data_IF_662788384539
#
_entry.id   IF_662788384539
#
_cell.length_a   1.000
_cell.length_b   1.000
_cell.length_c   1.000
_cell.angle_alpha   90.00
_cell.angle_beta   90.00
_cell.angle_gamma   90.00
#
_symmetry.space_group_name_H-M   'P 1'
#
loop_
_entity.id
_entity.type
_entity.pdbx_description
1 polymer ?
#
# COMPACT_ATOMS: atom_id res chain seq x y z
N UNK A 1 -10.99 63.30 -40.98
CA UNK A 1 -12.06 62.44 -41.78
C UNK A 1 -13.01 61.78 -40.64
N UNK A 2 -14.34 62.34 -39.69
CA UNK A 2 -14.74 61.84 -39.03
C UNK A 2 -15.75 61.20 -39.10
N UNK A 3 -15.21 59.19 -38.68
CA UNK A 3 -16.66 58.15 -39.37
C UNK A 3 -17.67 58.35 -38.60
N UNK A 4 -18.85 58.88 -38.65
CA UNK A 4 -20.30 58.84 -38.17
C UNK A 4 -20.34 57.35 -37.37
N UNK A 5 -20.26 57.57 -36.25
CA UNK A 5 -20.39 56.45 -35.39
C UNK A 5 -22.11 55.96 -35.47
N UNK A 6 -22.56 54.93 -35.91
CA UNK A 6 -24.02 54.53 -36.64
C UNK A 6 -24.62 54.38 -35.14
N UNK A 7 -25.88 54.58 -35.15
CA UNK A 7 -26.41 54.20 -33.51
C UNK A 7 -26.85 52.89 -33.38
N UNK A 8 -26.40 52.01 -32.51
CA UNK A 8 -26.70 50.85 -32.17
C UNK A 8 -28.15 50.41 -31.39
N UNK A 9 -28.48 49.69 -32.15
CA UNK A 9 -29.66 48.92 -32.39
C UNK A 9 -29.81 48.25 -31.12
N UNK A 10 -30.95 48.76 -29.92
CA UNK A 10 -30.54 47.37 -29.26
C UNK A 10 -30.84 46.15 -29.12
N UNK A 11 -29.95 45.48 -28.81
CA UNK A 11 -29.94 43.80 -29.18
C UNK A 11 -31.38 43.15 -28.66
N UNK A 12 -32.37 42.52 -29.48
CA UNK A 12 -33.42 41.83 -29.07
C UNK A 12 -32.97 41.40 -27.69
N UNK A 13 -33.36 40.17 -26.56
CA UNK A 13 -33.24 39.75 -25.35
C UNK A 13 -33.30 38.45 -26.28
N UNK A 14 -32.79 37.72 -25.73
CA UNK A 14 -32.39 36.43 -26.15
C UNK A 14 -33.73 35.53 -25.58
N UNK A 15 -34.07 34.54 -26.59
CA UNK A 15 -35.20 33.44 -26.34
C UNK A 15 -35.07 32.69 -24.96
N UNK A 16 -36.51 32.75 -24.41
CA UNK A 16 -36.35 32.26 -22.80
C UNK A 16 -36.08 30.78 -23.16
N UNK A 17 -35.88 29.87 -23.87
CA UNK A 17 -35.28 28.81 -24.33
C UNK A 17 -33.64 28.55 -24.44
N UNK A 18 -33.04 29.54 -24.19
CA UNK A 18 -31.03 29.60 -24.14
C UNK A 18 -31.13 29.79 -23.08
N UNK A 19 -31.82 29.57 -21.43
CA UNK A 19 -31.21 29.80 -20.30
C UNK A 19 -30.45 28.45 -20.07
N UNK A 20 -29.14 28.69 -20.28
CA UNK A 20 -28.65 27.52 -19.23
C UNK A 20 -28.92 26.99 -18.66
N UNK A 21 -28.89 25.69 -18.95
CA UNK A 21 -29.71 24.77 -18.10
C UNK A 21 -28.97 24.80 -16.92
N UNK A 22 -29.66 25.25 -15.32
CA UNK A 22 -29.21 24.81 -14.14
C UNK A 22 -28.55 23.99 -13.73
N UNK A 23 -27.14 24.48 -13.58
CA UNK A 23 -26.50 23.32 -12.83
C UNK A 23 -26.80 22.72 -11.76
N UNK A 24 -26.89 20.94 -12.20
CA UNK A 24 -27.66 20.30 -11.42
C UNK A 24 -26.90 20.33 -9.97
N UNK A 25 -27.53 20.63 -8.80
CA UNK A 25 -26.55 20.99 -7.87
C UNK A 25 -25.59 19.61 -7.14
N UNK A 26 -24.91 19.94 -6.96
CA UNK A 26 -23.83 18.96 -6.31
C UNK A 26 -24.55 17.71 -5.65
N UNK A 27 -24.91 17.12 -6.26
CA UNK A 27 -25.06 15.47 -5.70
C UNK A 27 -24.54 14.89 -4.30
N UNK A 28 -24.98 15.80 -3.14
CA UNK A 28 -24.47 15.42 -2.04
C UNK A 28 -23.81 13.73 -1.27
N UNK A 29 -22.94 13.40 -1.30
CA UNK A 29 -22.07 12.35 -0.89
C UNK A 29 -23.58 11.25 -0.34
N UNK A 30 -23.52 10.28 -0.57
CA UNK A 30 -24.28 9.04 -0.26
C UNK A 30 -23.51 8.01 -0.28
N UNK A 31 -23.10 8.44 1.02
CA UNK A 31 -22.82 7.21 2.05
C UNK A 31 -22.95 5.62 1.34
N UNK A 32 -24.17 5.36 1.22
CA UNK A 32 -25.17 4.49 0.32
C UNK A 32 -24.69 3.85 -0.78
N UNK A 33 -24.84 4.95 -1.41
CA UNK A 33 -24.28 5.06 -3.15
C UNK A 33 -22.60 4.81 -3.55
N UNK A 34 -21.91 5.16 -2.17
CA UNK A 34 -20.47 5.04 -2.26
C UNK A 34 -20.21 3.53 -2.05
N UNK A 35 -20.66 3.02 -0.95
CA UNK A 35 -20.39 1.51 -0.65
C UNK A 35 -21.24 0.78 -1.50
N UNK A 36 -22.40 0.80 -2.35
CA UNK A 36 -22.80 -0.04 -3.25
C UNK A 36 -21.40 -0.05 -4.01
N UNK A 37 -21.43 1.22 -4.78
CA UNK A 37 -20.50 0.94 -6.01
C UNK A 37 -18.92 0.22 -5.51
N UNK A 38 -18.11 0.26 -4.68
CA UNK A 38 -17.41 -0.56 -4.16
C UNK A 38 -17.35 -1.88 -3.86
N UNK A 39 -18.44 -2.08 -3.55
CA UNK A 39 -19.44 -3.87 -3.49
C UNK A 39 -19.10 -4.35 -5.19
N UNK A 40 -20.25 -4.09 -5.74
CA UNK A 40 -20.32 -3.87 -7.11
C UNK A 40 -18.71 -4.77 -7.82
N UNK A 41 -17.78 -3.06 -7.57
CA UNK A 41 -16.66 -3.38 -7.92
C UNK A 41 -15.60 -4.47 -7.08
N UNK A 42 -16.14 -5.07 -5.89
CA UNK A 42 -15.94 -6.26 -5.87
C UNK A 42 -16.23 -7.19 -6.14
N UNK A 43 -17.87 -7.45 -6.71
CA UNK A 43 -18.02 -8.52 -7.10
C UNK A 43 -17.55 -8.54 -9.23
N UNK A 44 -17.02 -7.57 -9.22
CA UNK A 44 -16.23 -7.75 -10.75
C UNK A 44 -16.69 -7.12 -11.76
N UNK A 45 -18.32 -6.25 -11.42
CA UNK A 45 -19.41 -5.73 -12.38
C UNK A 45 -18.16 -4.69 -13.40
N UNK A 46 -18.23 -4.89 -14.24
CA UNK A 46 -18.01 -3.85 -15.32
C UNK A 46 -18.29 -2.09 -15.19
N UNK A 47 -19.67 -2.18 -14.94
CA UNK A 47 -19.95 -0.65 -14.91
C UNK A 47 -19.47 -0.07 -13.85
N UNK A 48 -19.03 -0.33 -12.44
CA UNK A 48 -18.62 0.04 -11.23
C UNK A 48 -16.95 0.98 -12.00
N UNK A 49 -16.60 -0.14 -12.43
CA UNK A 49 -15.35 0.50 -13.30
C UNK A 49 -15.39 1.67 -13.90
N UNK A 50 -15.76 1.14 -14.60
CA UNK A 50 -16.15 2.26 -15.94
C UNK A 50 -16.68 3.70 -15.53
N UNK A 51 -17.61 3.33 -14.60
CA UNK A 51 -18.12 4.53 -13.78
C UNK A 51 -17.34 5.62 -13.28
N UNK A 52 -16.26 4.69 -12.32
CA UNK A 52 -15.30 5.49 -11.71
C UNK A 52 -14.33 5.86 -12.56
N UNK A 53 -14.00 5.57 -13.83
CA UNK A 53 -12.94 5.47 -14.94
C UNK A 53 -13.07 7.26 -15.52
N UNK A 54 -14.54 7.24 -15.99
CA UNK A 54 -15.15 8.22 -16.40
C UNK A 54 -15.84 9.30 -15.60
N UNK A 55 -15.04 9.43 -14.30
CA UNK A 55 -15.52 10.87 -13.49
C UNK A 55 -14.11 11.81 -13.48
N UNK A 56 -14.45 13.52 -13.81
CA UNK A 56 -13.60 13.99 -13.13
C UNK A 56 -12.76 14.02 -12.09
N UNK A 57 -13.33 13.68 -10.72
CA UNK A 57 -12.75 13.21 -9.78
C UNK A 57 -12.24 11.96 -9.24
N UNK A 58 -12.09 11.38 -10.30
CA UNK A 58 -11.50 10.09 -10.24
C UNK A 58 -10.52 9.29 -9.77
N UNK A 59 -9.04 10.83 -9.96
CA UNK A 59 -7.96 10.40 -9.43
C UNK A 59 -8.24 10.18 -7.81
N UNK A 60 -8.99 11.51 -7.14
CA UNK A 60 -9.16 11.79 -5.63
C UNK A 60 -10.04 10.75 -5.09
N UNK A 61 -10.70 10.27 -5.66
CA UNK A 61 -12.11 8.90 -5.34
C UNK A 61 -10.93 8.09 -5.29
N UNK A 62 -9.76 7.57 -6.09
CA UNK A 62 -9.24 6.64 -6.06
C UNK A 62 -8.17 6.35 -4.95
N UNK A 63 -7.48 8.08 -4.68
CA UNK A 63 -6.96 8.21 -3.51
C UNK A 63 -7.26 8.24 -2.50
N UNK A 64 -8.94 7.86 -2.02
CA UNK A 64 -9.38 7.97 -1.06
C UNK A 64 -9.82 6.90 -0.24
N UNK A 65 -10.12 5.71 -1.67
CA UNK A 65 -10.42 4.80 -1.28
C UNK A 65 -9.24 3.41 -0.93
N UNK A 66 -7.95 4.00 -1.46
CA UNK A 66 -6.63 3.40 -0.93
C UNK A 66 -6.30 3.80 0.47
N UNK A 67 -6.31 5.30 0.92
CA UNK A 67 -6.18 5.54 1.97
C UNK A 67 -6.99 5.12 3.27
N UNK A 68 -8.42 4.93 3.12
CA UNK A 68 -9.71 4.45 4.18
C UNK A 68 -9.31 3.09 4.10
N UNK A 69 -8.97 2.23 2.97
CA UNK A 69 -8.78 1.09 3.68
C UNK A 69 -7.51 0.42 3.70
N UNK A 70 -6.64 0.93 3.25
CA UNK A 70 -4.96 1.18 3.93
C UNK A 70 -5.55 1.38 6.10
N UNK A 71 -6.24 2.49 6.09
CA UNK A 71 -5.93 2.70 7.38
C UNK A 71 -7.22 1.35 8.15
N UNK A 72 -7.99 1.45 7.85
CA UNK A 72 -8.85 0.16 8.29
C UNK A 72 -8.06 -1.00 8.13
N UNK A 73 -7.08 -1.49 7.12
CA UNK A 73 -6.54 -2.39 7.43
C UNK A 73 -5.57 -2.50 8.61
N UNK A 74 -5.04 -1.25 8.77
CA UNK A 74 -3.56 -1.32 9.62
C UNK A 74 -4.20 -0.92 11.50
N UNK A 75 -5.67 -0.85 11.52
CA UNK A 75 -6.32 -0.25 13.18
C UNK A 75 -5.77 -2.36 13.32
N UNK A 76 -5.90 -3.26 13.02
CA UNK A 76 -5.76 -3.96 14.33
C UNK A 76 -4.38 -3.63 14.97
N UNK A 77 -3.25 -3.57 14.03
CA UNK A 77 -2.18 -3.83 14.53
C UNK A 77 -1.91 -2.13 15.21
N UNK A 78 -2.61 -1.43 14.95
CA UNK A 78 -2.58 -0.22 16.25
C UNK A 78 -3.25 -0.59 17.53
N UNK A 79 -4.22 -1.27 17.33
CA UNK A 79 -4.58 -1.83 18.93
C UNK A 79 -3.45 -2.73 19.74
N UNK A 80 -3.23 -3.54 18.60
CA UNK A 80 -1.77 -4.33 19.20
C UNK A 80 -0.78 -3.22 20.18
N UNK A 81 -0.23 -2.99 19.03
CA UNK A 81 0.62 -1.34 19.75
C UNK A 81 0.08 -0.77 20.83
N UNK A 82 -1.40 -0.05 20.77
CA UNK A 82 -1.30 0.93 21.51
C UNK A 82 -1.64 -0.40 23.35
N UNK A 83 -1.87 -1.56 22.88
CA UNK A 83 -2.07 -1.96 24.00
C UNK A 83 -0.96 -2.56 24.66
N UNK A 84 0.62 -2.63 23.88
CA UNK A 84 1.69 -3.01 24.14
C UNK A 84 2.04 -1.60 24.83
N UNK A 85 1.66 -0.52 24.13
CA UNK A 85 2.19 0.65 24.98
C UNK A 85 1.46 0.86 26.51
N UNK A 86 0.46 0.04 26.56
CA UNK A 86 -0.04 0.48 28.23
C UNK A 86 0.49 -0.48 28.86
N UNK A 87 1.16 -1.57 28.31
CA UNK A 87 1.94 -2.74 29.11
C UNK A 87 3.12 -2.39 29.65
N UNK A 88 3.43 -2.36 31.02
CA UNK A 88 4.96 -1.84 31.15
C UNK A 88 5.46 -2.89 31.33
N UNK A 89 6.81 -3.06 29.91
CA UNK A 89 7.96 -4.18 30.52
C UNK A 89 8.11 -4.30 31.95
N UNK A 90 8.17 -5.16 32.54
CA UNK A 90 8.75 -5.57 33.67
C UNK A 90 10.08 -6.24 33.46
N UNK A 91 11.13 -6.12 35.10
CA UNK A 91 12.52 -6.25 34.84
C UNK A 91 12.57 -7.81 34.27
N UNK A 92 11.88 -8.62 34.64
CA UNK A 92 12.09 -9.95 34.27
C UNK A 92 11.19 -10.33 32.85
N UNK A 93 10.48 -9.09 32.37
CA UNK A 93 10.50 -9.57 30.17
C UNK A 93 11.93 -9.62 29.51
N UNK A 94 12.51 -8.88 29.93
CA UNK A 94 14.04 -8.27 29.62
C UNK A 94 14.67 -9.51 29.53
N UNK A 95 14.88 -10.08 30.83
CA UNK A 95 15.64 -11.21 31.34
C UNK A 95 15.57 -12.53 30.68
N UNK A 96 13.75 -12.93 30.34
CA UNK A 96 13.07 -13.75 29.46
C UNK A 96 13.54 -13.73 28.19
N UNK A 97 14.12 -12.72 27.71
CA UNK A 97 13.75 -12.40 25.77
C UNK A 97 15.34 -12.12 26.00
N UNK A 98 16.64 -12.26 26.62
CA UNK A 98 17.70 -12.13 26.28
C UNK A 98 18.02 -13.71 26.79
N UNK A 99 17.43 -14.75 26.97
CA UNK A 99 17.33 -15.94 27.25
C UNK A 99 17.00 -16.72 26.39
N UNK A 100 15.91 -16.50 25.78
CA UNK A 100 15.21 -16.79 24.21
C UNK A 100 15.45 -16.53 23.22
N UNK A 101 16.68 -15.28 22.90
CA UNK A 101 16.99 -15.02 21.98
C UNK A 101 18.33 -15.95 21.84
N UNK A 102 19.23 -16.00 23.06
CA UNK A 102 20.02 -17.05 23.06
C UNK A 102 19.76 -18.09 22.99
N UNK A 103 18.77 -18.76 23.34
CA UNK A 103 17.81 -20.02 22.52
C UNK A 103 17.95 -20.92 21.57
N UNK A 104 16.89 -19.51 20.94
CA UNK A 104 16.71 -19.50 19.57
C UNK A 104 17.94 -19.43 18.65
N UNK A 105 18.81 -18.82 18.26
CA UNK A 105 19.92 -18.62 18.12
C UNK A 105 20.91 -19.55 18.44
N UNK A 106 20.65 -20.45 19.59
CA UNK A 106 21.41 -21.92 19.61
C UNK A 106 21.20 -23.50 18.97
N UNK A 107 19.58 -22.84 18.77
CA UNK A 107 19.06 -23.86 17.86
C UNK A 107 19.01 -23.49 16.05
N UNK A 108 19.55 -23.09 15.99
CA UNK A 108 19.95 -22.70 14.50
C UNK A 108 21.36 -23.28 14.28
N UNK A 109 22.23 -23.44 15.52
CA UNK A 109 23.18 -23.97 14.99
C UNK A 109 23.45 -25.23 13.82
N UNK A 110 22.51 -26.09 14.15
CA UNK A 110 23.05 -27.74 13.46
C UNK A 110 22.76 -27.09 11.92
N UNK A 111 21.49 -26.14 11.73
CA UNK A 111 21.35 -25.37 10.32
C UNK A 111 22.52 -25.00 9.55
N UNK A 112 23.04 -24.15 10.59
CA UNK A 112 24.22 -23.19 10.30
C UNK A 112 25.64 -24.38 9.75
N UNK A 113 25.60 -25.48 10.56
CA UNK A 113 26.73 -26.39 10.41
C UNK A 113 26.45 -27.10 8.81
N UNK A 114 25.21 -27.40 8.34
CA UNK A 114 24.74 -27.59 7.05
C UNK A 114 25.48 -26.76 6.10
N UNK A 115 25.35 -25.32 6.23
CA UNK A 115 25.94 -24.44 5.61
C UNK A 115 27.72 -24.31 5.14
N UNK A 116 28.07 -25.15 5.99
CA UNK A 116 29.84 -25.44 6.22
C UNK A 116 30.10 -24.30 7.29
N UNK A 117 29.39 -23.48 7.94
CA UNK A 117 29.85 -23.11 9.44
C UNK A 117 30.55 -23.97 10.30
N UNK A 118 32.01 -23.52 10.64
CA UNK A 118 32.58 -24.71 11.81
C UNK A 118 31.67 -24.50 12.84
N UNK A 119 31.69 -24.87 13.99
CA UNK A 119 30.19 -24.92 15.46
C UNK A 119 30.79 -23.73 16.31
N UNK A 120 32.24 -24.06 16.33
CA UNK A 120 33.04 -22.96 16.75
C UNK A 120 33.04 -21.18 16.07
N UNK A 121 32.69 -21.01 15.35
CA UNK A 121 32.83 -19.67 14.56
C UNK A 121 30.97 -19.28 15.06
N UNK A 122 30.15 -20.41 14.79
CA UNK A 122 28.70 -20.13 14.99
C UNK A 122 28.61 -19.75 16.77
N UNK A 123 29.30 -20.54 18.06
CA UNK A 123 29.08 -20.30 19.02
C UNK A 123 29.57 -18.71 19.03
N UNK A 124 30.81 -18.40 18.94
CA UNK A 124 31.02 -17.04 18.45
C UNK A 124 30.46 -15.95 18.15
N UNK A 125 30.27 -16.15 16.94
CA UNK A 125 28.94 -15.24 16.20
C UNK A 125 27.98 -15.22 17.58
N UNK A 126 26.99 -16.18 17.88
CA UNK A 126 25.71 -15.93 18.91
C UNK A 126 26.21 -15.20 19.94
N UNK A 127 27.42 -15.74 20.38
CA UNK A 127 27.83 -15.08 21.96
C UNK A 127 27.96 -13.17 21.86
N UNK A 128 28.88 -12.96 20.55
CA UNK A 128 28.66 -11.36 19.91
C UNK A 128 27.30 -11.04 19.51
N UNK A 129 26.52 -11.76 19.12
CA UNK A 129 25.27 -10.83 18.85
C UNK A 129 24.24 -10.91 19.92
N UNK A 130 24.36 -12.04 21.49
CA UNK A 130 23.57 -12.23 22.66
C UNK A 130 24.20 -10.45 23.19
N UNK A 131 25.77 -10.60 23.17
CA UNK A 131 26.55 -9.37 24.17
C UNK A 131 25.35 -7.71 23.30
N UNK A 132 25.76 -7.82 21.83
CA UNK A 132 25.16 -6.85 21.28
C UNK A 132 23.87 -6.08 21.62
N UNK A 133 22.87 -7.57 21.94
CA UNK A 133 21.48 -7.29 22.28
C UNK A 133 21.94 -7.03 23.46
N UNK A 134 22.23 -7.06 24.73
CA UNK A 134 22.30 -7.51 26.28
C UNK A 134 22.51 -5.32 26.31
N UNK A 135 23.40 -4.96 25.31
CA UNK A 135 24.09 -3.78 25.23
C UNK A 135 22.92 -2.88 24.67
N UNK A 136 22.52 -3.37 24.01
CA UNK A 136 21.25 -2.92 23.25
C UNK A 136 19.80 -2.38 23.82
N UNK A 137 19.35 -3.82 25.14
CA UNK A 137 18.75 -3.91 25.66
C UNK A 137 18.87 -2.47 27.02
N UNK A 138 20.29 -2.76 27.41
CA UNK A 138 20.70 -1.52 28.47
C UNK A 138 20.85 -0.22 27.71
N UNK A 139 21.17 0.42 26.44
CA UNK A 139 20.77 1.67 25.96
C UNK A 139 19.31 1.99 26.08
N UNK A 140 18.45 1.23 25.52
CA UNK A 140 17.46 1.02 25.69
C UNK A 140 16.64 1.15 27.16
N UNK A 141 16.96 0.93 28.14
CA UNK A 141 16.79 0.87 29.78
C UNK A 141 17.17 2.39 29.93
N UNK A 142 18.86 2.66 30.09
CA UNK A 142 19.00 4.14 30.10
C UNK A 142 18.41 5.27 29.03
N UNK A 143 18.00 5.11 27.96
CA UNK A 143 17.18 6.12 27.34
C UNK A 143 15.74 6.28 27.62
N UNK A 144 15.27 5.02 28.05
CA UNK A 144 13.78 5.37 28.95
C UNK A 144 14.02 6.40 30.48
N UNK A 145 15.16 6.11 30.75
CA UNK A 145 15.30 6.83 32.08
C UNK A 145 15.54 8.27 31.67
N UNK A 146 15.78 8.69 30.75
CA UNK A 146 15.95 10.23 30.62
C UNK A 146 14.83 10.62 30.47
N UNK A 147 14.56 11.98 31.08
CA UNK A 147 13.37 12.71 32.08
C UNK A 147 13.07 13.12 30.06
N UNK A 148 11.43 12.65 29.83
CA UNK A 148 10.66 12.73 28.32
C UNK A 148 9.77 14.37 29.20
N UNK A 149 9.70 14.97 28.78
CA UNK A 149 8.58 16.12 28.47
C UNK A 149 7.62 16.04 28.47
N UNK A 150 7.05 14.29 28.33
CA UNK A 150 5.46 13.76 27.95
C UNK A 150 5.81 12.36 29.07
N UNK A 151 5.04 12.17 29.41
CA UNK A 151 4.96 10.60 30.22
C UNK A 151 4.96 9.46 28.93
N UNK A 152 5.46 8.62 29.35
CA UNK A 152 6.28 7.63 28.31
C UNK A 152 4.58 6.79 27.95
N UNK A 153 3.70 6.63 28.39
CA UNK A 153 2.95 6.13 28.03
C UNK A 153 2.06 6.83 26.63
N UNK A 154 1.62 8.05 27.03
CA UNK A 154 1.26 9.49 25.81
C UNK A 154 2.44 9.28 24.95
N UNK A 155 3.78 8.96 24.86
CA UNK A 155 5.17 9.51 23.80
C UNK A 155 4.36 7.88 23.11
N UNK A 156 4.21 6.73 23.55
CA UNK A 156 4.29 5.60 22.99
C UNK A 156 2.81 5.29 21.85
N UNK A 157 1.90 5.98 22.71
CA UNK A 157 0.17 6.13 22.15
C UNK A 157 0.87 6.99 21.10
N UNK A 158 1.32 7.91 21.23
CA UNK A 158 1.49 8.79 19.74
C UNK A 158 2.21 8.39 18.94
N UNK A 159 3.28 7.27 19.37
CA UNK A 159 4.19 6.90 18.26
C UNK A 159 3.72 5.66 17.39
N UNK A 160 2.42 5.01 18.29
CA UNK A 160 1.18 4.06 17.44
C UNK A 160 0.65 4.66 16.83
N UNK A 161 0.05 5.67 16.77
CA UNK A 161 -0.63 6.65 16.08
C UNK A 161 0.13 6.91 14.83
N UNK A 162 1.16 7.72 14.68
CA UNK A 162 2.11 7.98 14.10
C UNK A 162 2.06 6.99 12.91
N UNK A 163 2.56 5.72 13.59
CA UNK A 163 2.72 4.30 12.82
C UNK A 163 1.80 4.00 12.22
N UNK A 164 0.32 3.93 12.58
CA UNK A 164 -0.76 3.45 11.76
C UNK A 164 -1.32 5.10 11.18
N UNK A 165 -1.08 6.25 11.06
CA UNK A 165 -1.05 6.92 9.91
C UNK A 165 -0.70 6.83 8.92
N UNK A 166 1.16 6.42 9.18
CA UNK A 166 1.89 6.18 8.09
C UNK A 166 1.74 5.47 7.66
N UNK A 167 1.12 4.25 7.70
CA UNK A 167 1.10 2.49 7.59
C UNK A 167 0.56 2.73 5.52
N UNK A 168 -0.26 3.82 5.41
CA UNK A 168 -0.68 4.24 3.86
C UNK A 168 0.17 4.45 3.11
N UNK A 169 1.42 5.51 3.68
CA UNK A 169 2.69 5.74 2.80
C UNK A 169 3.74 4.44 2.83
N UNK A 170 3.81 3.52 3.95
CA UNK A 170 4.48 2.89 3.80
C UNK A 170 5.17 1.69 2.65
N UNK A 171 6.25 1.41 2.30
CA UNK A 171 6.52 0.18 0.98
C UNK A 171 6.23 -0.37 2.09
N UNK A 172 5.11 -1.34 0.91
CA UNK A 172 5.26 -2.44 1.19
C UNK A 172 6.28 -3.55 0.50
N UNK A 173 6.49 -4.46 0.92
CA UNK A 173 7.88 -5.52 0.67
C UNK A 173 7.21 -6.21 -1.23
N UNK A 174 5.67 -6.57 -1.00
CA UNK A 174 5.34 -7.52 -2.27
C UNK A 174 4.11 -6.39 -2.75
N UNK A 175 4.34 -6.12 -4.80
CA UNK A 175 3.39 -5.04 -4.92
C UNK A 175 2.25 -5.53 -5.09
N UNK A 176 1.04 -5.17 -5.05
CA UNK A 176 -0.46 -4.94 -4.28
C UNK A 176 -0.73 -5.98 -3.03
N UNK A 177 0.59 -6.53 -2.53
CA UNK A 177 -0.17 -6.90 -1.11
C UNK A 177 -0.74 -6.22 0.13
N UNK A 178 -0.19 -4.78 0.20
CA UNK A 178 -0.91 -4.02 0.81
C UNK A 178 -1.77 -2.67 0.20
N UNK A 179 -3.01 -2.26 0.66
CA UNK A 179 -3.18 -0.86 -0.02
C UNK A 179 -1.74 0.23 0.44
N UNK A 180 -1.14 0.59 -0.15
CA UNK A 180 0.01 1.74 -0.06
C UNK A 180 0.04 2.10 -1.02
N UNK A 181 -0.35 3.89 -1.10
CA UNK A 181 -0.34 4.86 -1.74
C UNK A 181 1.15 4.90 -2.69
N UNK A 182 2.06 4.79 -1.76
CA UNK A 182 3.37 4.68 -2.49
C UNK A 182 3.73 3.65 -3.57
N UNK A 183 3.45 2.56 -3.12
CA UNK A 183 3.53 1.34 -3.77
C UNK A 183 2.29 1.08 -5.50
N UNK A 184 0.85 1.42 -4.56
CA UNK A 184 -0.16 1.79 -6.05
C UNK A 184 0.16 2.67 -6.92
N UNK A 185 0.81 3.87 -6.32
CA UNK A 185 1.09 5.17 -7.57
C UNK A 185 2.23 4.56 -8.52
N UNK A 186 3.79 4.20 -7.51
CA UNK A 186 4.70 3.51 -8.48
C UNK A 186 4.49 2.53 -9.55
N UNK A 187 3.80 1.58 -9.10
CA UNK A 187 3.32 0.32 -9.86
C UNK A 187 2.30 0.81 -10.81
N UNK A 188 1.51 1.50 -10.32
CA UNK A 188 0.36 2.07 -11.33
C UNK A 188 0.99 2.40 -12.48
N UNK A 189 2.36 3.52 -12.39
CA UNK A 189 2.65 4.04 -13.42
C UNK A 189 3.30 3.45 -14.45
N UNK A 190 4.21 2.03 -13.90
CA UNK A 190 4.09 1.59 -15.17
C UNK A 190 3.22 0.85 -15.81
N UNK A 191 2.71 0.07 -14.79
CA UNK A 191 1.44 -0.48 -16.00
C UNK A 191 0.72 0.06 -16.27
N UNK A 192 0.52 1.71 -16.45
CA UNK A 192 -0.50 2.68 -16.97
C UNK A 192 0.84 2.58 -18.63
N UNK A 193 2.23 2.42 -18.28
CA UNK A 193 2.90 2.80 -19.67
C UNK A 193 2.60 1.49 -20.20
N UNK A 194 3.17 0.18 -19.89
CA UNK A 194 2.66 -0.74 -20.35
C UNK A 194 0.93 -1.08 -21.03
N UNK A 195 0.29 -0.65 -20.64
CA UNK A 195 -1.23 -0.55 -21.10
C UNK A 195 -1.37 0.30 -22.37
N UNK A 196 -0.62 1.48 -22.27
CA UNK A 196 -0.63 2.88 -23.36
C UNK A 196 0.65 2.11 -24.93
N UNK A 197 1.43 0.88 -24.19
CA UNK A 197 2.10 0.45 -25.65
C UNK A 197 1.20 -0.87 -26.27
N UNK A 198 0.38 -1.53 -25.32
CA UNK A 198 -0.83 -2.33 -26.03
C UNK A 198 -1.85 -1.83 -26.75
N UNK A 199 -1.50 -0.48 -26.74
CA UNK A 199 -2.85 0.28 -27.32
C UNK A 199 -4.29 1.17 -26.97
N UNK A 200 -3.71 0.84 -25.53
CA UNK A 200 -4.87 1.01 -24.41
C UNK A 200 -4.70 2.79 -24.48
N UNK A 201 -6.14 3.61 -24.02
CA UNK A 201 -6.78 4.65 -24.09
C UNK A 201 -6.75 5.27 -23.20
N UNK A 202 -6.57 5.00 -21.80
CA UNK A 202 -7.13 5.19 -20.43
C UNK A 202 -6.71 6.71 -19.94
N UNK A 203 -7.63 7.59 -19.75
CA UNK A 203 -6.78 8.50 -19.01
C UNK A 203 -6.17 8.68 -17.52
N UNK A 204 -5.10 9.13 -17.24
CA UNK A 204 -4.15 9.03 -15.97
C UNK A 204 -5.45 9.37 -14.43
N UNK A 205 -6.04 10.04 -14.83
CA UNK A 205 -7.01 10.53 -13.59
C UNK A 205 -7.91 8.88 -13.77
N UNK A 206 -8.75 8.31 -14.23
CA UNK A 206 -9.22 7.58 -14.96
C UNK A 206 -8.95 6.06 -14.50
N UNK A 207 -7.67 5.93 -14.63
CA UNK A 207 -6.61 5.12 -14.82
C UNK A 207 -6.55 4.53 -12.99
N UNK A 208 -6.14 4.91 -12.32
CA UNK A 208 -5.64 4.87 -11.08
C UNK A 208 -6.99 5.31 -10.45
N UNK A 209 -7.82 6.23 -10.67
CA UNK A 209 -9.52 6.22 -10.18
C UNK A 209 -10.18 4.72 -9.95
N UNK A 210 -10.04 4.18 -11.40
CA UNK A 210 -10.25 2.87 -11.19
C UNK A 210 -9.49 2.05 -10.80
N UNK A 211 -8.17 2.26 -10.56
CA UNK A 211 -6.96 0.78 -9.83
C UNK A 211 -7.66 1.08 -8.38
N UNK A 212 -7.29 1.55 -7.99
CA UNK A 212 -7.63 2.12 -6.69
C UNK A 212 -8.54 1.04 -6.02
N UNK A 213 -9.92 0.52 -6.93
CA UNK A 213 -10.60 -0.45 -6.36
C UNK A 213 -10.14 -1.82 -5.64
N UNK A 214 -8.82 -2.10 -6.37
CA UNK A 214 -8.17 -3.36 -5.77
C UNK A 214 -8.03 -3.09 -4.24
N UNK A 215 -8.27 -1.76 -3.42
CA UNK A 215 -7.60 -1.98 -2.01
C UNK A 215 -9.15 -2.55 -1.46
N UNK A 216 -9.97 -2.65 -2.27
CA UNK A 216 -11.36 -3.18 -1.36
C UNK A 216 -11.47 -4.27 -0.94
N UNK A 217 -10.64 -5.64 -1.70
CA UNK A 217 -10.41 -7.01 -1.28
C UNK A 217 -9.72 -6.75 -0.11
N UNK A 218 -8.68 -5.91 0.15
CA UNK A 218 -8.11 -5.63 1.42
C UNK A 218 -8.66 -5.30 2.82
N UNK A 219 -9.70 -4.93 2.85
CA UNK A 219 -10.84 -4.41 3.58
C UNK A 219 -10.56 -5.89 4.55
N UNK A 220 -10.68 -6.76 3.95
CA UNK A 220 -10.29 -8.25 4.55
C UNK A 220 -9.32 -8.65 5.56
N UNK A 221 -8.17 -8.02 5.53
CA UNK A 221 -7.03 -8.22 6.17
C UNK A 221 -7.21 -7.52 7.47
N UNK A 222 -8.35 -6.47 7.46
CA UNK A 222 -8.88 -6.18 8.97
C UNK A 222 -8.98 -7.72 10.16
N UNK A 223 -9.95 -8.80 9.27
CA UNK A 223 -9.89 -10.09 9.64
C UNK A 223 -8.44 -10.64 10.09
N UNK A 224 -7.70 -10.38 9.63
CA UNK A 224 -6.05 -11.10 9.86
C UNK A 224 -5.59 -11.19 11.76
N UNK A 225 -6.43 -10.55 12.33
CA UNK A 225 -6.12 -10.59 14.03
C UNK A 225 -6.53 -12.27 14.27
N UNK A 226 -7.84 -12.78 13.12
CA UNK A 226 -8.40 -14.08 14.08
C UNK A 226 -7.25 -15.05 13.86
N UNK A 227 -6.84 -16.05 14.81
CA UNK A 227 -5.60 -16.86 14.69
C UNK A 227 -6.10 -17.92 13.51
N UNK A 228 -4.96 -18.63 13.27
CA UNK A 228 -5.28 -19.38 11.89
C UNK A 228 -6.06 -19.12 10.78
N UNK A 229 -7.10 -18.70 10.60
CA UNK A 229 -7.88 -18.11 9.30
C UNK A 229 -6.80 -16.65 8.97
N UNK A 230 -6.26 -16.24 9.47
CA UNK A 230 -5.83 -14.92 9.36
C UNK A 230 -4.75 -14.76 8.02
N UNK A 231 -3.96 -15.90 7.72
CA UNK A 231 -2.84 -16.25 6.65
C UNK A 231 -3.77 -16.51 5.09
N UNK A 232 -4.95 -17.21 5.63
CA UNK A 232 -5.52 -17.60 4.50
C UNK A 232 -6.41 -16.30 3.69
N UNK A 233 -6.91 -15.49 4.85
CA UNK A 233 -7.76 -14.42 4.78
C UNK A 233 -6.39 -13.17 3.53
N UNK A 234 -5.27 -13.34 4.26
CA UNK A 234 -4.72 -12.70 3.37
C UNK A 234 -4.30 -12.70 2.06
N UNK A 235 -4.22 -14.66 1.86
CA UNK A 235 -4.04 -14.60 0.38
C UNK A 235 -4.74 -14.45 -0.38
N UNK A 236 -6.18 -15.23 -0.10
CA UNK A 236 -7.47 -14.54 -0.45
C UNK A 236 -7.93 -12.94 -1.37
N UNK A 237 -7.38 -12.23 -0.20
CA UNK A 237 -7.23 -10.76 -0.26
C UNK A 237 -6.60 -10.12 -1.03
N UNK A 238 -5.05 -11.33 -1.36
CA UNK A 238 -4.39 -10.70 -2.10
C UNK A 238 -4.63 -10.90 -3.94
N UNK A 239 -5.12 -12.26 -4.17
CA UNK A 239 -5.44 -13.13 -5.19
C UNK A 239 -6.44 -12.15 -6.01
N UNK A 240 -7.81 -12.05 -5.09
CA UNK A 240 -8.21 -11.18 -5.67
C UNK A 240 -8.35 -9.45 -5.89
N UNK A 241 -7.53 -8.79 -4.69
CA UNK A 241 -6.95 -7.45 -4.98
C UNK A 241 -6.17 -7.96 -6.76
N UNK A 242 -5.20 -8.53 -7.14
CA UNK A 242 -4.77 -9.08 -7.97
C UNK A 242 -5.78 -8.89 -9.52
N UNK A 243 -6.87 -9.69 -9.50
CA UNK A 243 -8.23 -9.74 -10.24
C UNK A 243 -8.99 -8.30 -10.62
N UNK A 244 -9.41 -7.23 -9.72
CA UNK A 244 -9.83 -6.34 -9.47
C UNK A 244 -9.02 -5.68 -9.85
N UNK A 245 -7.46 -5.43 -10.02
CA UNK A 245 -6.38 -4.59 -10.49
C UNK A 245 -6.54 -4.84 -12.04
N UNK A 246 -6.78 -6.11 -12.69
CA UNK A 246 -6.11 -6.35 -14.10
C UNK A 246 -7.96 -6.02 -14.62
N UNK A 247 -9.24 -6.36 -14.02
CA UNK A 247 -10.33 -5.72 -14.08
C UNK A 247 -10.50 -4.48 -14.44
N UNK A 248 -9.93 -3.13 -13.33
CA UNK A 248 -9.76 -2.47 -13.77
C UNK A 248 -9.00 -1.23 -14.85
N UNK A 249 -7.65 -1.95 -14.59
CA UNK A 249 -7.05 -2.11 -16.16
C UNK A 249 -8.03 -1.98 -17.36
N UNK A 250 -8.39 -3.34 -17.67
CA UNK A 250 -9.14 -3.18 -18.86
C UNK A 250 -9.88 -2.85 -18.82
N UNK A 251 -11.36 -2.27 -17.76
CA UNK A 251 -11.94 -1.16 -17.87
C UNK A 251 -11.66 0.02 -18.27
N UNK A 252 -10.56 0.67 -17.79
CA UNK A 252 -9.86 2.13 -17.89
C UNK A 252 -8.99 2.72 -19.28
N UNK A 253 -8.50 1.48 -20.07
CA UNK A 253 -7.91 1.25 -21.02
C UNK A 253 -8.60 0.95 -22.40
N UNK A 254 -10.18 0.05 -21.75
CA UNK A 254 -11.00 -0.38 -23.27
C UNK A 254 -9.67 -1.78 -23.72
N UNK A 255 -9.57 -2.22 -23.23
CA UNK A 255 -8.00 -3.55 -23.28
C UNK A 255 -9.20 -4.69 -23.46
N UNK A 256 -8.58 -5.24 -24.24
CA UNK A 256 -8.56 -7.18 -24.05
C UNK A 256 -8.44 -7.43 -23.14
N UNK A 257 -8.96 -8.93 -22.53
CA UNK A 257 -8.77 -9.24 -20.93
C UNK A 257 -7.00 -10.18 -20.98
N UNK A 258 -6.79 -10.33 -22.34
CA UNK A 258 -5.04 -10.68 -22.42
C UNK A 258 -4.25 -9.39 -22.36
N UNK A 259 -4.99 -8.16 -23.37
CA UNK A 259 -4.18 -7.23 -23.07
C UNK A 259 -3.32 -6.85 -21.66
N UNK A 260 -4.85 -6.45 -20.84
CA UNK A 260 -4.62 -6.07 -19.79
C UNK A 260 -4.09 -7.13 -19.03
N UNK A 261 -3.91 -8.23 -18.95
CA UNK A 261 -3.16 -9.19 -17.46
C UNK A 261 -1.88 -9.10 -18.42
N UNK A 262 -1.72 -8.85 -19.88
CA UNK A 262 -0.11 -8.73 -19.50
C UNK A 262 0.43 -7.44 -19.38
N UNK A 263 -0.45 -6.30 -19.60
CA UNK A 263 0.29 -4.84 -19.09
C UNK A 263 0.48 -4.91 -17.68
N UNK A 264 -0.62 -5.67 -16.78
CA UNK A 264 -0.13 -5.86 -15.33
C UNK A 264 1.13 -6.84 -14.96
N UNK A 265 1.25 -7.64 -15.81
CA UNK A 265 2.48 -8.96 -15.50
C UNK A 265 3.72 -8.33 -16.34
N UNK A 266 3.77 -7.25 -17.10
CA UNK A 266 4.70 -6.71 -17.78
C UNK A 266 5.83 -5.91 -16.87
N UNK A 267 5.81 -5.56 -15.47
CA UNK A 267 6.49 -4.73 -15.00
C UNK A 267 6.88 -5.56 -14.02
N UNK A 268 6.29 -6.65 -13.49
CA UNK A 268 7.03 -7.67 -12.83
C UNK A 268 7.96 -8.38 -13.40
N UNK A 269 7.74 -8.87 -14.74
CA UNK A 269 8.59 -9.41 -15.26
C UNK A 269 9.73 -8.52 -15.69
N UNK A 270 9.63 -7.34 -15.87
CA UNK A 270 10.58 -6.45 -15.91
C UNK A 270 11.44 -6.34 -14.69
N UNK A 271 11.39 -6.45 -13.09
CA UNK A 271 11.39 -5.92 -11.93
C UNK A 271 12.57 -7.88 -12.27
N UNK A 272 11.74 -8.96 -12.54
CA UNK A 272 12.55 -9.59 -11.96
C UNK A 272 13.70 -9.97 -12.97
N UNK A 273 14.17 -9.36 -14.53
CA UNK A 273 14.70 -9.81 -15.10
C UNK A 273 15.93 -8.64 -14.36
N UNK A 274 15.90 -7.62 -14.43
CA UNK A 274 16.34 -6.37 -13.55
C UNK A 274 17.28 -7.10 -12.10
N UNK A 275 16.42 -7.48 -11.68
CA UNK A 275 16.93 -8.30 -10.12
C UNK A 275 18.20 -9.51 -10.65
N UNK A 276 17.42 -10.20 -11.35
CA UNK A 276 18.13 -11.30 -11.80
C UNK A 276 19.86 -11.03 -12.75
N UNK A 277 19.70 -9.64 -13.75
CA UNK A 277 20.77 -9.17 -14.06
C UNK A 277 21.84 -8.92 -13.12
N UNK A 278 21.47 -8.51 -11.85
CA UNK A 278 22.49 -7.10 -11.18
C UNK A 278 22.79 -8.44 -10.12
N UNK A 279 22.06 -9.67 -9.64
CA UNK A 279 22.53 -11.03 -9.26
C UNK A 279 23.88 -11.73 -9.84
N UNK A 280 23.22 -12.32 -11.35
CA UNK A 280 24.45 -12.63 -12.56
C UNK A 280 25.91 -11.39 -12.40
N UNK A 281 25.57 -10.33 -12.66
CA UNK A 281 26.66 -9.32 -12.38
C UNK A 281 27.34 -9.45 -11.05
N UNK A 282 26.99 -9.51 -10.30
CA UNK A 282 27.62 -9.71 -8.63
C UNK A 282 28.25 -10.80 -8.27
N UNK A 283 27.90 -12.16 -9.05
CA UNK A 283 27.98 -13.24 -9.24
C UNK A 283 29.67 -13.20 -9.81
N UNK A 284 29.48 -12.65 -11.29
CA UNK A 284 30.55 -12.66 -12.09
C UNK A 284 31.78 -11.72 -11.50
N UNK A 285 31.57 -10.65 -10.59
CA UNK A 285 32.67 -9.31 -10.16
C UNK A 285 33.28 -10.52 -8.89
N UNK A 286 32.44 -11.19 -8.10
CA UNK A 286 32.62 -12.46 -6.89
C UNK A 286 33.98 -13.37 -7.61
N UNK A 287 33.19 -14.00 -8.68
CA UNK A 287 34.23 -15.47 -9.61
C UNK A 287 35.56 -14.34 -9.63
N UNK A 288 35.64 -12.76 -10.21
CA UNK A 288 36.81 -12.40 -11.12
C UNK A 288 37.87 -11.97 -9.94
N UNK A 289 37.27 -12.41 -8.45
CA UNK A 289 38.38 -11.77 -7.41
C UNK A 289 38.81 -12.97 -6.45
N UNK A 290 38.30 -14.12 -6.94
CA UNK A 290 38.82 -15.45 -6.43
C UNK A 290 39.73 -16.31 -7.33
#
# INVERSE_FOLDING_TARGET
MNVPETPQTPAAPPPADERPAAVPAPQGWQLHGWFSRLWDAARLHTPAYAGLAGRQDAFFQGFLIVLLVSLLAGAPGFVGDVMAALQRPSADETAERSIALREMLGAAGPWMARLGLSTAAWTAAVDEVADAFDMGLQVSQEIDQLPTRLPRPVGRILEAFGGWLSAPFSVARLPLAVASLGVWLGYGVWVMLAARLLGGRGSLSGFFGATALYAVPHALDLLRWLPFIGGLIGVIAYIWGVIVYIKATQASHDLSFERALIAVLAPLALAVLIIAGLFSMLSGIVWLRS
#
